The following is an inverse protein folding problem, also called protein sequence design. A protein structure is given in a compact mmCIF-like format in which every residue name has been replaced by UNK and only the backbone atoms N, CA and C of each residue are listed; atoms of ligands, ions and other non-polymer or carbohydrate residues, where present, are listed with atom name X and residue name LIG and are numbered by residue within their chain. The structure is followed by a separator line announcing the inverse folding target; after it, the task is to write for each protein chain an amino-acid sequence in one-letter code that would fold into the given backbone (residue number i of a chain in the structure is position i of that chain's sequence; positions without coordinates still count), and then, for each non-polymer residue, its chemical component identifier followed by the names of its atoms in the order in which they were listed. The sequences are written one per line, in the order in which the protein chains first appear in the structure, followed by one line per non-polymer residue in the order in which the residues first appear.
data_IF_181946732318
#
_entry.id   IF_181946732318
#
_cell.length_a   1.000
_cell.length_b   1.000
_cell.length_c   1.000
_cell.angle_alpha   90.00
_cell.angle_beta   90.00
_cell.angle_gamma   90.00
#
_symmetry.space_group_name_H-M   'P 1'
#
loop_
_entity.id
_entity.type
_entity.pdbx_description
1 polymer ?
#
# COMPACT_ATOMS: atom_id res chain seq x y z
N UNK A 1 -7.59 -3.74 30.93
CA UNK A 1 -7.15 -2.75 30.21
C UNK A 1 -5.61 -2.98 29.85
N UNK A 2 -4.55 -2.99 29.09
CA UNK A 2 -3.12 -2.95 29.02
C UNK A 2 -2.65 -1.44 28.74
N UNK A 3 -1.42 -1.87 29.70
CA UNK A 3 -0.17 -0.59 29.42
C UNK A 3 0.59 -1.24 28.97
N UNK A 4 1.09 -0.14 28.01
CA UNK A 4 2.35 -0.18 27.50
C UNK A 4 3.48 1.06 28.36
N UNK A 5 4.47 0.51 28.80
CA UNK A 5 4.70 1.67 29.84
C UNK A 5 5.90 1.93 29.80
N UNK A 6 6.87 3.17 29.77
CA UNK A 6 7.37 3.91 29.85
C UNK A 6 8.33 4.06 29.30
N UNK A 7 7.64 4.56 27.83
CA UNK A 7 8.24 4.69 26.57
C UNK A 7 8.72 6.12 26.61
N UNK A 8 9.26 6.59 25.10
CA UNK A 8 9.27 7.60 24.40
C UNK A 8 8.33 7.40 23.63
N UNK A 9 7.08 8.11 23.76
CA UNK A 9 6.10 8.11 22.59
C UNK A 9 5.94 9.39 21.79
N UNK A 10 5.58 8.91 20.46
CA UNK A 10 5.33 9.81 19.51
C UNK A 10 3.92 10.06 19.21
N UNK A 11 3.93 11.47 19.40
CA UNK A 11 2.20 11.47 19.00
C UNK A 11 1.54 12.22 18.11
N UNK A 12 2.35 12.28 16.70
CA UNK A 12 1.91 12.92 15.59
C UNK A 12 2.46 14.57 15.92
N UNK A 13 2.20 15.23 17.05
CA UNK A 13 2.60 16.69 17.58
C UNK A 13 4.04 16.74 17.87
N UNK A 14 5.01 15.70 18.31
CA UNK A 14 5.83 15.45 19.03
C UNK A 14 6.00 14.54 19.80
N UNK A 15 7.30 14.16 20.54
CA UNK A 15 7.41 12.71 21.39
C UNK A 15 7.32 13.22 22.61
N UNK A 16 6.55 12.48 23.35
CA UNK A 16 6.40 12.40 25.20
C UNK A 16 7.51 11.37 25.83
N UNK A 17 8.42 12.00 26.77
CA UNK A 17 9.27 10.84 27.29
C UNK A 17 8.45 10.50 28.72
N UNK A 18 9.27 9.21 28.96
CA UNK A 18 8.34 8.81 29.81
C UNK A 18 6.91 8.73 30.05
N UNK A 19 6.63 8.15 28.93
CA UNK A 19 4.78 8.14 29.35
C UNK A 19 4.42 6.93 28.96
N UNK A 20 3.45 6.51 29.48
CA UNK A 20 2.24 5.03 29.44
C UNK A 20 0.84 5.42 28.27
N UNK A 21 0.95 4.54 27.70
CA UNK A 21 -0.05 4.05 26.68
C UNK A 21 -0.98 3.06 27.25
N UNK A 22 -2.19 3.63 27.63
CA UNK A 22 -3.68 3.11 27.60
C UNK A 22 -4.32 2.17 26.62
N UNK A 23 -4.41 1.15 26.68
CA UNK A 23 -4.84 0.24 25.79
C UNK A 23 -6.71 -0.55 26.48
N UNK A 24 -7.65 -0.24 25.69
CA UNK A 24 -8.21 -0.80 25.88
C UNK A 24 -9.13 -1.10 24.56
N UNK A 25 -10.12 -2.35 24.13
CA UNK A 25 -10.72 -3.03 23.26
C UNK A 25 -10.15 -3.04 22.22
N UNK A 26 -8.58 -2.73 21.60
CA UNK A 26 -7.63 -2.71 20.70
C UNK A 26 -7.31 -0.96 20.20
N UNK A 27 -7.92 -0.07 21.47
CA UNK A 27 -7.86 1.16 20.91
C UNK A 27 -7.21 2.09 21.96
N UNK A 28 -6.13 2.70 21.86
CA UNK A 28 -5.40 3.66 22.53
C UNK A 28 -6.22 4.58 23.27
N UNK A 29 -6.65 4.67 24.77
CA UNK A 29 -7.71 5.03 25.50
C UNK A 29 -7.13 6.98 26.10
N UNK A 30 -5.67 6.29 26.16
CA UNK A 30 -4.85 7.93 26.41
C UNK A 30 -3.74 7.48 26.63
N UNK A 31 -2.74 8.51 26.71
CA UNK A 31 -1.06 8.64 27.05
C UNK A 31 -1.01 9.98 27.59
N UNK A 32 -0.19 9.22 29.18
CA UNK A 32 -0.41 9.49 30.12
C UNK A 32 1.33 10.12 31.24
N UNK A 33 1.71 10.01 31.74
CA UNK A 33 2.80 10.65 32.07
C UNK A 33 3.21 8.93 33.04
N UNK A 34 4.38 8.27 32.77
CA UNK A 34 4.74 7.16 33.51
C UNK A 34 3.89 7.07 34.84
N UNK A 35 4.01 5.92 35.13
CA UNK A 35 3.64 5.39 36.63
C UNK A 35 2.30 6.17 36.85
N UNK A 36 1.83 6.70 36.09
CA UNK A 36 0.23 6.99 36.51
C UNK A 36 -0.82 6.46 36.62
N UNK A 37 -0.89 5.04 36.26
CA UNK A 37 -1.35 4.07 36.15
C UNK A 37 -0.96 2.37 36.48
N UNK A 38 -1.72 1.72 37.23
CA UNK A 38 -1.10 0.23 37.01
C UNK A 38 -2.61 -0.50 36.46
N UNK A 39 -2.18 -1.11 35.36
CA UNK A 39 -2.83 -2.14 34.73
C UNK A 39 -3.02 -3.94 35.06
N UNK A 40 -3.52 -4.63 34.73
CA UNK A 40 -3.37 -6.14 34.65
C UNK A 40 -2.58 -6.30 33.69
N UNK A 41 -2.57 -6.00 32.69
CA UNK A 41 -1.41 -6.57 31.43
C UNK A 41 -0.36 -5.32 31.40
N UNK A 42 0.68 -5.55 31.32
CA UNK A 42 2.15 -4.57 31.70
C UNK A 42 2.74 -5.02 30.33
N UNK A 43 3.13 -4.24 29.05
CA UNK A 43 4.85 -3.85 28.56
C UNK A 43 5.53 -3.35 28.84
N UNK A 44 6.50 -3.44 29.39
CA UNK A 44 7.40 -2.93 29.96
C UNK A 44 8.17 -2.53 28.56
N UNK A 45 8.54 -1.31 27.81
CA UNK A 45 9.08 -0.22 27.04
C UNK A 45 10.23 0.49 27.42
N UNK A 46 10.81 0.39 28.51
CA UNK A 46 11.31 1.22 29.06
C UNK A 46 12.72 1.98 28.39
N UNK A 47 13.09 3.33 27.98
CA UNK A 47 14.06 3.32 26.80
C UNK A 47 14.02 2.66 25.67
N UNK A 48 12.69 2.44 24.78
CA UNK A 48 12.34 2.52 23.59
C UNK A 48 11.53 3.74 23.02
N UNK A 49 11.78 3.62 21.92
CA UNK A 49 11.01 4.64 20.89
C UNK A 49 9.54 3.78 20.55
N UNK A 50 8.56 4.31 21.00
CA UNK A 50 7.16 3.60 20.48
C UNK A 50 6.11 5.10 19.56
N UNK A 51 6.31 4.07 18.59
CA UNK A 51 5.39 4.71 17.49
C UNK A 51 4.03 4.63 16.88
N UNK A 52 3.30 5.11 16.19
CA UNK A 52 2.53 3.69 15.30
C UNK A 52 3.16 3.00 14.32
N UNK A 53 2.77 2.43 13.91
CA UNK A 53 3.14 1.11 13.14
C UNK A 53 3.45 1.67 11.76
N UNK A 54 4.24 1.12 11.14
CA UNK A 54 4.51 1.32 9.89
C UNK A 54 3.31 1.07 8.74
N UNK A 55 2.53 1.76 8.16
CA UNK A 55 1.83 1.10 6.74
C UNK A 55 2.36 1.02 5.78
N UNK A 56 3.16 -0.32 4.88
CA UNK A 56 3.34 -0.41 3.75
C UNK A 56 2.34 -0.20 2.27
N UNK A 57 2.45 0.85 1.72
CA UNK A 57 1.77 0.94 0.29
C UNK A 57 2.21 0.26 -0.67
N UNK A 58 3.12 -0.40 -0.37
CA UNK A 58 4.14 -0.70 -2.23
C UNK A 58 4.78 -2.17 -1.56
N UNK A 59 4.52 -3.11 -1.54
CA UNK A 59 5.43 -4.15 -1.60
C UNK A 59 4.61 -5.85 -2.36
N UNK A 60 5.64 -5.85 -3.42
CA UNK A 60 5.18 -7.56 -4.09
C UNK A 60 5.65 -8.42 -3.49
N UNK A 61 6.40 -8.32 -2.08
CA UNK A 61 7.12 -9.87 -1.93
C UNK A 61 8.15 -9.58 -0.59
N UNK A 62 8.21 -10.38 0.16
CA UNK A 62 9.25 -10.83 0.94
C UNK A 62 9.43 -12.51 1.71
N UNK A 63 10.58 -12.73 2.49
CA UNK A 63 10.18 -13.94 3.02
C UNK A 63 10.33 -14.85 1.86
N UNK A 64 10.77 -14.84 0.82
CA UNK A 64 10.60 -15.84 0.07
C UNK A 64 9.00 -16.13 -0.92
N UNK A 65 8.43 -15.18 -0.65
CA UNK A 65 7.25 -15.50 -1.00
C UNK A 65 6.80 -13.89 -2.00
N UNK A 66 5.92 -14.45 -2.87
CA UNK A 66 4.94 -13.14 -2.91
C UNK A 66 3.66 -13.18 -3.64
N UNK A 67 3.11 -12.22 -3.88
CA UNK A 67 1.41 -11.88 -3.85
C UNK A 67 1.30 -12.27 -5.12
N UNK A 68 2.26 -12.31 -6.15
CA UNK A 68 1.65 -13.23 -7.57
C UNK A 68 1.59 -14.52 -7.14
N UNK A 69 1.83 -15.44 -5.72
CA UNK A 69 2.16 -16.45 -5.91
C UNK A 69 0.58 -17.10 -5.58
N UNK A 70 -0.15 -16.08 -5.06
CA UNK A 70 -2.18 -16.35 -5.76
C UNK A 70 -2.14 -17.14 -4.34
N UNK A 71 -1.46 -17.38 -3.42
CA UNK A 71 -2.16 -18.02 -1.99
C UNK A 71 -1.96 -17.39 -0.80
N UNK A 72 -3.11 -17.94 0.10
CA UNK A 72 -3.51 -17.34 1.33
C UNK A 72 -2.41 -17.86 2.06
N UNK A 73 -1.35 -18.53 1.98
CA UNK A 73 -0.13 -18.87 2.84
C UNK A 73 0.21 -17.94 2.65
N UNK A 74 1.28 -17.82 1.40
CA UNK A 74 1.88 -16.83 1.25
C UNK A 74 2.44 -15.62 1.61
N UNK A 75 0.53 -15.04 1.88
CA UNK A 75 0.58 -13.69 2.10
C UNK A 75 -0.05 -13.97 3.93
N UNK A 76 -0.18 -14.82 4.53
CA UNK A 76 0.41 -14.93 5.98
C UNK A 76 1.87 -14.89 6.45
N UNK A 77 2.59 -15.74 5.69
CA UNK A 77 3.72 -15.31 6.02
C UNK A 77 4.55 -14.03 5.47
N UNK A 78 4.10 -13.66 4.60
CA UNK A 78 3.89 -12.11 4.54
C UNK A 78 3.77 -10.89 5.63
N UNK A 79 2.74 -11.39 5.84
CA UNK A 79 1.84 -10.53 7.18
C UNK A 79 2.80 -10.72 8.27
N UNK A 80 3.18 -12.00 8.69
CA UNK A 80 4.16 -12.25 9.89
C UNK A 80 5.57 -11.58 9.79
N UNK A 81 6.44 -11.64 8.57
CA UNK A 81 7.68 -11.11 8.37
C UNK A 81 7.28 -9.78 8.69
N UNK A 82 6.64 -8.91 7.96
CA UNK A 82 6.87 -7.71 7.54
C UNK A 82 6.77 -7.03 9.27
N UNK A 83 5.29 -7.55 10.20
CA UNK A 83 5.22 -6.97 11.69
C UNK A 83 6.48 -7.30 12.24
N UNK A 84 7.20 -8.30 11.84
CA UNK A 84 8.47 -8.70 12.96
C UNK A 84 9.46 -7.21 12.56
N UNK A 85 9.00 -6.64 11.74
CA UNK A 85 9.55 -4.99 11.58
C UNK A 85 9.18 -3.91 11.09
N UNK A 86 7.95 -4.22 12.42
CA UNK A 86 7.60 -2.98 12.40
C UNK A 86 6.51 -2.15 11.66
N UNK A 87 6.21 -2.92 10.33
CA UNK A 87 4.95 -2.96 9.67
C UNK A 87 3.68 -3.61 10.06
N UNK A 88 2.50 -2.46 10.38
CA UNK A 88 1.03 -3.52 11.01
C UNK A 88 0.20 -3.52 10.26
N UNK A 89 0.39 -2.43 9.02
CA UNK A 89 -0.77 -3.00 7.94
C UNK A 89 -0.05 -2.67 6.41
N UNK A 90 -0.64 -3.33 5.74
CA UNK A 90 0.30 -3.30 3.45
C UNK A 90 -1.36 -3.18 3.27
N UNK A 91 -0.50 -2.94 1.50
CA UNK A 91 -1.05 -3.14 0.44
C UNK A 91 -0.73 -4.52 -0.31
N UNK A 92 -1.06 -5.23 -0.80
CA UNK A 92 -0.49 -6.43 -1.01
C UNK A 92 -0.50 -6.03 -2.98
N UNK A 93 0.50 -5.73 -2.95
CA UNK A 93 0.92 -5.02 -4.32
C UNK A 93 1.12 -6.55 -5.69
N UNK A 94 0.44 -6.41 -6.79
CA UNK A 94 0.31 -7.13 -8.13
C UNK A 94 1.42 -6.23 -9.20
N UNK A 95 1.96 -7.34 -9.81
CA UNK A 95 2.71 -6.96 -11.01
C UNK A 95 1.67 -7.52 -12.48
N UNK A 96 2.63 -5.89 -13.16
CA UNK A 96 1.45 -6.36 -14.46
C UNK A 96 2.12 -8.29 -15.17
N UNK A 97 0.71 -8.79 -14.82
CA UNK A 97 1.03 -10.45 -15.53
C UNK A 97 -0.23 -10.71 -16.07
N UNK A 98 -0.82 -11.69 -16.31
CA UNK A 98 -2.05 -12.73 -16.76
C UNK A 98 -3.53 -12.27 -15.94
N UNK A 99 -4.31 -12.18 -16.89
CA UNK A 99 -5.88 -12.00 -16.43
C UNK A 99 -5.86 -12.93 -14.99
N UNK A 100 -5.26 -14.32 -15.61
CA UNK A 100 -5.57 -15.01 -14.04
C UNK A 100 -5.08 -15.32 -12.62
N UNK A 101 -3.75 -15.19 -13.51
CA UNK A 101 -2.68 -14.89 -12.36
C UNK A 101 -3.09 -13.64 -11.55
N UNK A 102 -3.31 -12.24 -11.72
CA UNK A 102 -3.70 -11.35 -10.92
C UNK A 102 -5.51 -11.67 -10.24
N UNK A 103 -6.10 -12.36 -11.27
CA UNK A 103 -7.76 -12.67 -9.75
C UNK A 103 -7.32 -13.63 -9.14
N UNK A 104 -6.27 -14.66 -9.38
CA UNK A 104 -5.36 -15.55 -8.16
C UNK A 104 -5.24 -14.71 -7.37
N UNK A 105 -4.31 -13.84 -7.39
CA UNK A 105 -3.63 -13.47 -6.32
C UNK A 105 -4.81 -12.05 -5.68
N UNK A 106 -5.91 -11.50 -6.11
CA UNK A 106 -7.08 -10.90 -5.97
C UNK A 106 -7.96 -11.54 -5.03
N UNK A 107 -7.83 -12.72 -5.64
CA UNK A 107 -8.95 -13.86 -4.36
C UNK A 107 -8.43 -14.20 -3.16
N UNK A 108 -6.99 -14.84 -3.00
CA UNK A 108 -5.93 -14.62 -2.17
C UNK A 108 -6.07 -13.57 -0.94
N UNK A 109 -6.29 -12.44 -1.50
CA UNK A 109 -5.94 -11.30 -1.08
C UNK A 109 -7.44 -11.06 -0.23
N UNK A 110 -8.35 -11.21 -0.98
CA UNK A 110 -9.78 -11.10 -0.22
C UNK A 110 -10.16 -12.10 0.33
N UNK A 111 -9.75 -13.24 0.56
CA UNK A 111 -9.92 -14.18 1.78
C UNK A 111 -9.25 -14.42 3.05
N UNK A 112 -7.68 -13.56 2.74
CA UNK A 112 -7.05 -13.45 4.05
C UNK A 112 -7.58 -11.98 4.79
N UNK A 113 -8.23 -11.46 3.95
CA UNK A 113 -8.55 -9.80 4.62
C UNK A 113 -10.09 -10.20 5.43
N UNK A 114 -10.61 -10.87 4.90
CA UNK A 114 -11.82 -11.76 6.08
C UNK A 114 -11.65 -13.04 7.18
N UNK A 115 -9.54 -13.31 7.18
CA UNK A 115 -9.17 -14.00 8.14
C UNK A 115 -8.75 -12.80 9.08
N UNK A 116 -8.64 -13.28 10.33
CA UNK A 116 -8.06 -12.07 11.32
C UNK A 116 -6.16 -13.07 11.24
N UNK A 117 -5.73 -12.30 10.40
CA UNK A 117 -4.04 -12.32 10.35
C UNK A 117 -3.30 -12.38 11.49
N UNK A 118 -2.28 -13.11 11.61
CA UNK A 118 -1.24 -13.14 13.13
C UNK A 118 -0.35 -12.34 12.85
N UNK A 119 -0.32 -11.22 12.53
CA UNK A 119 0.91 -10.46 11.49
C UNK A 119 0.19 -8.92 11.26
N UNK A 120 0.88 -8.47 10.28
CA UNK A 120 0.63 -7.10 9.37
C UNK A 120 -0.83 -7.11 9.18
N UNK A 121 -1.93 -6.07 8.68
CA UNK A 121 -3.52 -6.43 8.76
C UNK A 121 -3.44 -5.95 6.70
N UNK A 122 -3.64 -6.93 6.44
CA UNK A 122 -3.66 -6.56 4.66
C UNK A 122 -4.84 -5.81 4.29
N UNK A 123 -4.72 -4.36 4.43
CA UNK A 123 -5.99 -3.55 3.84
C UNK A 123 -6.17 -3.21 2.32
N UNK A 124 -5.66 -4.19 1.77
CA UNK A 124 -6.45 -3.61 0.20
C UNK A 124 -4.89 -4.21 -0.38
N UNK A 125 -5.67 -4.31 -2.01
CA UNK A 125 -4.46 -4.20 -2.93
C UNK A 125 -4.16 -3.14 -3.45
N UNK A 126 -2.72 -2.99 -4.06
CA UNK A 126 -2.42 -1.73 -4.81
C UNK A 126 -1.98 -2.81 -6.17
N UNK A 127 -2.59 -2.33 -7.36
CA UNK A 127 -2.23 -3.16 -8.70
C UNK A 127 -0.95 -1.97 -8.96
N UNK A 128 0.04 -2.76 -9.59
CA UNK A 128 1.08 -1.95 -10.27
C UNK A 128 1.07 -2.26 -11.29
N UNK A 129 0.42 -1.42 -12.32
CA UNK A 129 -0.08 -2.01 -13.57
C UNK A 129 -1.57 -2.61 -13.96
N UNK A 130 -1.92 -3.14 -14.74
CA UNK A 130 -1.28 -3.41 -16.33
C UNK A 130 -1.27 -1.95 -17.26
N UNK A 131 -1.89 -0.58 -16.58
CA UNK A 131 -1.88 0.64 -17.52
C UNK A 131 -0.52 1.39 -17.50
N UNK A 132 -0.15 1.15 -17.90
CA UNK A 132 1.59 1.48 -18.18
C UNK A 132 2.29 1.77 -19.58
N UNK A 133 3.66 2.86 -19.57
CA UNK A 133 3.88 3.08 -20.37
C UNK A 133 5.20 1.58 -21.05
N UNK A 134 4.41 1.45 -22.32
CA UNK A 134 5.93 0.44 -22.58
C UNK A 134 7.03 0.47 -22.49
N UNK A 135 7.25 1.84 -22.74
CA UNK A 135 8.83 2.59 -22.94
C UNK A 135 9.07 2.70 -21.29
N UNK A 136 8.37 2.36 -20.39
CA UNK A 136 8.74 2.37 -19.24
C UNK A 136 8.63 1.81 -17.99
N UNK A 137 8.53 0.23 -18.97
CA UNK A 137 7.80 -0.56 -17.90
C UNK A 137 8.32 -1.28 -17.41
N UNK A 138 9.83 -0.85 -16.90
CA UNK A 138 10.83 -1.69 -15.93
C UNK A 138 11.01 -3.16 -16.52
N UNK A 139 10.47 -3.81 -15.31
CA UNK A 139 10.55 -5.03 -15.08
C UNK A 139 9.13 -6.03 -14.83
N UNK A 140 8.53 -4.67 -15.50
CA UNK A 140 7.16 -5.67 -15.63
C UNK A 140 6.85 -6.07 -17.18
N UNK A 141 5.88 -7.27 -17.44
CA UNK A 141 6.07 -8.70 -18.58
C UNK A 141 5.32 -7.52 -19.37
N UNK A 142 5.65 -7.01 -20.53
CA UNK A 142 5.24 -5.99 -22.13
C UNK A 142 4.18 -6.81 -22.45
N UNK A 143 3.93 -8.13 -22.36
CA UNK A 143 3.03 -9.11 -22.91
C UNK A 143 1.61 -8.29 -22.09
N UNK A 144 1.27 -8.26 -21.28
CA UNK A 144 0.41 -7.97 -20.30
C UNK A 144 0.41 -6.50 -19.76
N UNK A 145 0.75 -5.52 -20.83
CA UNK A 145 0.40 -4.58 -21.05
C UNK A 145 -0.83 -3.96 -21.62
N UNK A 146 -1.79 -3.51 -21.09
CA UNK A 146 -3.28 -3.29 -21.70
C UNK A 146 -3.53 -1.83 -21.82
N UNK A 147 -4.42 -1.02 -22.59
CA UNK A 147 -4.85 -0.33 -22.74
C UNK A 147 -5.63 0.38 -21.74
N UNK A 148 -5.32 1.73 -21.11
CA UNK A 148 -6.85 2.01 -19.98
C UNK A 148 -7.64 2.37 -20.62
N UNK A 149 -8.62 1.66 -20.04
CA UNK A 149 -10.62 1.72 -19.63
C UNK A 149 -11.26 0.71 -19.38
N UNK A 150 -11.84 1.53 -18.33
CA UNK A 150 -12.86 1.08 -17.68
C UNK A 150 -13.54 -0.22 -17.77
N UNK A 151 -13.42 -1.19 -18.99
CA UNK A 151 -14.08 -2.12 -19.51
C UNK A 151 -12.28 -3.15 -19.03
N UNK A 152 -11.03 -3.40 -19.48
CA UNK A 152 -9.88 -3.22 -19.39
C UNK A 152 -10.05 -3.82 -17.97
N UNK A 153 -10.15 -2.40 -17.03
CA UNK A 153 -10.36 -2.37 -15.35
C UNK A 153 -10.98 -3.61 -14.66
N UNK A 154 -12.51 -3.36 -15.43
CA UNK A 154 -13.42 -4.31 -14.93
C UNK A 154 -13.50 -5.83 -15.03
N UNK A 155 -12.31 -6.00 -16.07
CA UNK A 155 -12.16 -7.50 -16.60
C UNK A 155 -10.99 -7.89 -15.75
N UNK A 156 -10.17 -7.00 -15.47
CA UNK A 156 -9.42 -7.20 -14.50
C UNK A 156 -9.62 -7.95 -13.38
N UNK A 157 -10.42 -6.75 -12.76
CA UNK A 157 -10.38 -6.85 -11.10
C UNK A 157 -11.75 -7.99 -10.88
N UNK A 158 -12.61 -8.24 -11.40
CA UNK A 158 -13.97 -8.66 -12.10
C UNK A 158 -14.59 -8.26 -10.78
N UNK A 159 -15.17 -9.39 -9.82
CA UNK A 159 -15.94 -9.30 -8.81
C UNK A 159 -14.76 -8.23 -7.48
N UNK A 160 -13.66 -8.59 -7.64
CA UNK A 160 -12.67 -7.89 -6.06
C UNK A 160 -12.42 -6.41 -6.30
N UNK A 161 -13.05 -5.51 -7.00
CA UNK A 161 -13.31 -4.27 -7.68
C UNK A 161 -12.90 -3.93 -5.64
N UNK A 162 -13.80 -3.82 -5.08
CA UNK A 162 -13.78 -3.53 -3.84
C UNK A 162 -13.40 -3.62 -2.94
N UNK A 163 -11.86 -4.43 -2.96
CA UNK A 163 -10.44 -4.34 -2.37
C UNK A 163 -9.27 -3.87 -2.84
N UNK A 164 -9.56 -3.80 -3.70
CA UNK A 164 -8.66 -2.10 -4.39
C UNK A 164 -8.31 -1.00 -3.98
N UNK A 165 -7.01 -0.62 -3.41
CA UNK A 165 -6.92 0.82 -2.41
C UNK A 165 -6.30 1.64 -3.54
N UNK A 166 -5.06 0.97 -4.45
CA UNK A 166 -4.24 1.69 -5.21
C UNK A 166 -4.05 0.91 -6.49
N UNK A 167 -3.96 2.04 -7.22
CA UNK A 167 -3.92 1.55 -8.71
C UNK A 167 -2.02 2.64 -9.03
N UNK A 168 -1.00 2.16 -9.58
CA UNK A 168 0.10 3.07 -10.24
C UNK A 168 -0.35 2.28 -12.14
N UNK A 169 -0.70 3.76 -12.63
CA UNK A 169 -0.61 3.90 -13.85
C UNK A 169 -0.08 4.74 -14.82
N UNK A 170 0.35 5.29 -15.72
CA UNK A 170 0.81 6.57 -16.46
C UNK A 170 -0.02 7.09 -17.48
N UNK A 171 0.15 8.39 -17.02
CA UNK A 171 -0.85 9.42 -17.45
C UNK A 171 -0.83 9.47 -18.97
N UNK A 172 0.47 8.95 -19.79
CA UNK A 172 0.76 9.17 -20.92
C UNK A 172 0.06 8.14 -22.13
N UNK A 173 -0.30 7.45 -21.43
CA UNK A 173 -0.88 6.12 -22.54
C UNK A 173 -2.48 6.63 -22.86
N UNK A 174 -3.15 6.12 -23.81
CA UNK A 174 -4.47 6.34 -24.33
C UNK A 174 -5.42 5.76 -23.28
N UNK A 175 -6.44 6.51 -23.19
CA UNK A 175 -7.65 6.31 -22.26
C UNK A 175 -7.05 6.52 -20.77
N UNK A 176 -5.89 7.28 -20.24
CA UNK A 176 -5.32 7.49 -19.24
C UNK A 176 -6.50 8.43 -18.06
N UNK A 177 -6.98 9.76 -18.92
CA UNK A 177 -7.91 10.51 -17.88
C UNK A 177 -8.99 9.71 -18.05
N UNK A 178 -9.60 8.91 -18.97
CA UNK A 178 -11.37 8.91 -18.32
C UNK A 178 -11.22 7.53 -17.11
N UNK A 179 -9.74 6.50 -17.53
CA UNK A 179 -9.99 6.02 -16.63
C UNK A 179 -9.69 6.14 -15.11
N UNK A 180 -8.32 7.50 -14.89
CA UNK A 180 -7.99 8.40 -13.40
C UNK A 180 -9.69 8.49 -12.90
N UNK A 181 -9.98 9.27 -14.04
CA UNK A 181 -11.38 10.21 -13.61
C UNK A 181 -12.21 9.18 -13.00
N UNK A 182 -12.58 7.70 -13.50
CA UNK A 182 -13.29 6.66 -12.96
C UNK A 182 -13.08 5.73 -11.55
N UNK A 183 -11.60 5.63 -11.41
CA UNK A 183 -10.99 5.12 -10.42
C UNK A 183 -11.12 5.75 -9.30
N UNK A 184 -10.88 7.26 -9.08
CA UNK A 184 -10.84 8.40 -8.18
C UNK A 184 -12.45 8.67 -7.64
N UNK A 185 -13.46 8.50 -8.57
CA UNK A 185 -14.70 8.34 -8.50
C UNK A 185 -15.39 7.93 -7.49
N UNK A 186 -14.62 6.25 -7.72
CA UNK A 186 -14.39 5.45 -6.76
C UNK A 186 -14.30 4.74 -5.09
N UNK A 187 -13.06 6.29 -5.17
CA UNK A 187 -12.34 5.80 -4.02
C UNK A 187 -10.66 5.10 -4.27
N UNK A 188 -10.79 4.64 -5.36
CA UNK A 188 -9.54 4.23 -5.80
C UNK A 188 -8.13 5.36 -5.12
N UNK A 189 -7.13 5.36 -5.16
CA UNK A 189 -5.67 6.34 -5.09
C UNK A 189 -4.93 5.98 -6.58
N UNK A 190 -5.17 6.83 -7.57
CA UNK A 190 -4.33 6.37 -8.54
C UNK A 190 -2.92 7.13 -8.48
N UNK A 191 -1.76 6.75 -8.67
CA UNK A 191 -0.87 6.98 -8.64
C UNK A 191 0.40 6.78 -10.07
N UNK A 192 1.21 7.97 -10.41
CA UNK A 192 1.71 7.73 -11.34
C UNK A 192 2.77 6.86 -11.10
N UNK A 193 3.23 6.25 -12.73
CA UNK A 193 4.43 5.43 -12.13
C UNK A 193 4.45 5.00 -13.42
N UNK A 194 5.28 4.25 -14.14
CA UNK A 194 5.92 3.74 -15.08
C UNK A 194 5.68 4.57 -16.44
N UNK A 195 6.36 5.49 -16.42
CA UNK A 195 5.55 6.96 -17.39
C UNK A 195 7.09 7.30 -18.14
N UNK A 196 6.78 7.70 -19.34
CA UNK A 196 7.52 8.65 -19.97
C UNK A 196 7.12 9.96 -19.70
N UNK A 197 6.22 10.41 -19.31
CA UNK A 197 5.75 11.69 -19.61
C UNK A 197 6.41 12.43 -19.48
N UNK A 198 5.76 14.16 -19.70
CA UNK A 198 6.61 15.02 -19.65
C UNK A 198 6.18 15.44 -18.54
N UNK A 199 6.48 16.69 -18.14
CA UNK A 199 6.14 17.71 -16.93
C UNK A 199 4.66 17.87 -16.97
N UNK A 200 4.59 18.35 -18.16
CA UNK A 200 3.20 19.18 -18.44
C UNK A 200 1.88 17.98 -18.15
N UNK A 201 2.38 16.63 -18.92
CA UNK A 201 1.79 15.71 -18.97
C UNK A 201 1.26 15.05 -17.61
N UNK A 202 2.35 15.11 -16.64
CA UNK A 202 2.10 14.78 -15.10
C UNK A 202 1.51 15.77 -14.42
N UNK A 203 1.29 16.91 -14.68
CA UNK A 203 0.50 18.14 -14.23
C UNK A 203 -1.07 17.91 -14.93
N UNK A 204 -1.07 17.28 -15.95
CA UNK A 204 -3.00 17.26 -16.72
C UNK A 204 -3.08 15.62 -15.45
N UNK A 205 -2.10 14.73 -15.21
CA UNK A 205 -2.30 13.43 -14.57
C UNK A 205 -3.19 13.95 -13.28
N UNK A 206 -2.23 15.26 -12.52
CA UNK A 206 -2.66 15.48 -11.53
C UNK A 206 -4.39 16.24 -11.18
N UNK A 207 -4.16 16.74 -12.17
CA UNK A 207 -5.61 17.66 -12.98
C UNK A 207 -7.15 16.98 -13.06
N UNK A 208 -6.52 15.24 -13.28
CA UNK A 208 -7.49 14.05 -13.76
C UNK A 208 -7.80 13.94 -12.01
N UNK A 209 -6.36 14.01 -10.99
CA UNK A 209 -6.93 13.20 -9.59
C UNK A 209 -5.98 12.35 -9.48
N UNK A 210 -4.76 11.54 -9.95
CA UNK A 210 -3.58 10.91 -9.71
C UNK A 210 -3.02 12.05 -8.45
N UNK A 211 -2.83 11.29 -7.09
CA UNK A 211 -2.27 12.16 -6.12
C UNK A 211 -1.24 11.15 -5.45
N UNK A 212 -0.74 10.60 -5.97
CA UNK A 212 0.83 9.87 -5.75
C UNK A 212 1.45 9.45 -6.73
N UNK A 213 2.97 9.55 -6.12
CA UNK A 213 3.80 8.81 -7.71
C UNK A 213 4.67 7.23 -6.91
N UNK A 214 4.64 6.31 -7.71
CA UNK A 214 5.17 5.37 -7.47
C UNK A 214 6.59 5.61 -7.51
N UNK A 215 7.65 4.87 -6.52
CA UNK A 215 8.95 4.77 -6.65
C UNK A 215 9.82 5.79 -7.60
N UNK A 216 9.44 6.87 -7.18
CA UNK A 216 9.68 8.65 -8.10
C UNK A 216 10.98 7.92 -8.54
N UNK A 217 11.31 8.89 -10.24
CA UNK A 217 12.43 8.46 -10.98
C UNK A 217 12.62 7.07 -11.17
N UNK A 218 12.13 5.92 -10.48
CA UNK A 218 12.77 4.55 -11.27
C UNK A 218 11.17 4.43 -12.02
N UNK A 219 11.37 3.63 -13.33
CA UNK A 219 10.64 3.56 -14.56
C UNK A 219 10.06 4.82 -15.09
N UNK A 220 10.43 5.89 -14.93
CA UNK A 220 9.94 7.21 -15.49
C UNK A 220 11.10 8.15 -16.14
N UNK A 221 10.90 9.18 -16.50
CA UNK A 221 11.62 10.34 -16.97
C UNK A 221 12.53 11.02 -15.65
N UNK A 222 14.24 10.55 -16.45
CA UNK A 222 15.05 11.11 -15.31
C UNK A 222 14.58 12.65 -15.14
N UNK A 223 15.24 13.14 -14.35
CA UNK A 223 15.56 14.66 -14.07
C UNK A 223 16.68 15.38 -14.79
N UNK A 224 16.33 16.01 -15.71
CA UNK A 224 17.51 16.52 -16.76
C UNK A 224 17.96 17.69 -16.27
N UNK A 225 19.34 18.12 -17.19
CA UNK A 225 19.94 19.39 -16.74
C UNK A 225 19.17 20.35 -17.95
N UNK A 226 18.31 19.71 -19.19
CA UNK A 226 17.42 20.59 -19.63
C UNK A 226 15.86 19.86 -19.95
N UNK A 227 15.35 20.65 -19.56
CA UNK A 227 13.29 20.17 -19.71
C UNK A 227 13.67 18.84 -18.78
N UNK A 228 13.67 19.31 -17.37
CA UNK A 228 13.77 18.63 -16.19
C UNK A 228 12.28 17.70 -15.86
#
# INVERSE_FOLDING_TARGET
MKVIKGGIVYQGDGWRYNADILLENGKILDIVPSGSYEGEQVVNVDGCYVCPGFIDIHIHGCAGRDVMDGSVESLEEMAKFVAGHGTTSFLATTTTSSLEATRNSLKAVNEIMKKQSQGAQIIGVHLEGPFINSRAKGAQAEKYILPASRDNFAELVGEYEGIVRRITMAPDIEGAQELTEYLVNNGIVVSMGHTAASYEKCIEGIEWGMSHATHFYNAMTPLKHREP
#
